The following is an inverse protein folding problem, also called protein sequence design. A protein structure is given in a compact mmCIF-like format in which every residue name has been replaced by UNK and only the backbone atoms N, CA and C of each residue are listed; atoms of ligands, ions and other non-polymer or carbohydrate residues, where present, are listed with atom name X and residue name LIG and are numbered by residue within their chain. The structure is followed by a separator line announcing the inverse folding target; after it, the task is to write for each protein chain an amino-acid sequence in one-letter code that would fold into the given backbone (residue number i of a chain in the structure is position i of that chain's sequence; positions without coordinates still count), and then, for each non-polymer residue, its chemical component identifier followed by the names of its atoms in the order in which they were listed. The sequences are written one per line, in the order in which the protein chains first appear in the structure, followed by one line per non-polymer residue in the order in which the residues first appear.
data_IF_716785548264
#
_entry.id   IF_716785548264
#
_cell.length_a   1.000
_cell.length_b   1.000
_cell.length_c   1.000
_cell.angle_alpha   90.00
_cell.angle_beta   90.00
_cell.angle_gamma   90.00
#
_symmetry.space_group_name_H-M   'P 1'
#
loop_
_entity.id
_entity.type
_entity.pdbx_description
1 polymer ?
#
# COMPACT_ATOMS: atom_id res chain seq x y z
N UNK A 1 11.61 -1.68 17.23
CA UNK A 1 10.49 -2.62 16.95
C UNK A 1 10.58 -2.39 15.65
N UNK A 2 10.52 -3.78 14.88
CA UNK A 2 10.35 -3.92 13.36
C UNK A 2 8.96 -4.71 12.96
N UNK A 3 8.52 -3.93 11.76
CA UNK A 3 7.13 -4.04 11.19
C UNK A 3 7.10 -4.93 9.96
N UNK A 4 6.87 -5.73 9.44
CA UNK A 4 6.68 -6.10 8.53
C UNK A 4 5.14 -6.42 7.47
N UNK A 5 5.06 -5.89 6.20
CA UNK A 5 4.15 -5.79 5.69
C UNK A 5 3.96 -7.41 4.85
N UNK A 6 3.02 -8.00 5.27
CA UNK A 6 2.93 -8.88 4.46
C UNK A 6 2.06 -9.68 2.91
N UNK A 7 0.74 -8.60 3.08
CA UNK A 7 0.12 -8.81 1.71
C UNK A 7 -0.68 -7.64 2.31
N UNK A 8 -1.22 -7.00 0.90
CA UNK A 8 -2.13 -6.39 0.42
C UNK A 8 -3.13 -6.58 -0.55
N UNK A 9 -4.64 -6.60 0.22
CA UNK A 9 -5.76 -6.87 -0.96
C UNK A 9 -6.21 -5.90 -1.21
N UNK A 10 -6.69 -5.68 -2.53
CA UNK A 10 -7.77 -4.65 -2.94
C UNK A 10 -8.71 -5.14 -3.35
N UNK A 11 -9.72 -5.60 -2.87
CA UNK A 11 -11.22 -5.12 -3.49
C UNK A 11 -11.54 -5.20 -4.58
N UNK A 12 -12.28 -5.34 -5.03
CA UNK A 12 -13.35 -5.36 -6.66
C UNK A 12 -13.79 -3.98 -6.25
N UNK A 13 -14.76 -3.55 -5.55
CA UNK A 13 -15.26 -2.57 -5.17
C UNK A 13 -14.20 -1.08 -5.05
N UNK A 14 -12.97 -1.46 -4.44
CA UNK A 14 -12.13 -0.48 -3.86
C UNK A 14 -11.37 0.18 -5.69
N UNK A 15 -11.38 -1.23 -6.76
CA UNK A 15 -10.50 -0.95 -7.90
C UNK A 15 -11.65 -0.28 -8.46
N UNK A 16 -12.96 -0.45 -8.60
CA UNK A 16 -14.26 0.34 -9.18
C UNK A 16 -14.34 1.70 -8.75
N UNK A 17 -14.22 1.90 -7.39
CA UNK A 17 -13.72 3.71 -7.00
C UNK A 17 -12.47 4.43 -7.09
N UNK A 18 -11.28 2.96 -7.54
CA UNK A 18 -10.20 3.87 -8.34
C UNK A 18 -10.13 4.15 -9.77
N UNK A 19 -11.68 3.95 -10.82
CA UNK A 19 -11.26 3.79 -12.14
C UNK A 19 -9.74 2.88 -12.62
N UNK A 20 -9.83 2.19 -11.78
CA UNK A 20 -8.37 1.01 -12.42
C UNK A 20 -8.49 -0.37 -12.22
N UNK A 21 -8.16 -1.20 -13.54
CA UNK A 21 -8.00 -2.38 -12.73
C UNK A 21 -6.34 -2.87 -12.18
N UNK A 22 -5.72 -1.96 -12.58
CA UNK A 22 -4.30 -2.29 -12.32
C UNK A 22 -3.58 -0.45 -11.10
N UNK A 23 -4.08 -0.59 -9.90
CA UNK A 23 -3.62 0.06 -9.17
C UNK A 23 -2.45 -0.13 -8.69
N UNK A 24 -1.51 1.69 -8.96
CA UNK A 24 -0.33 1.64 -8.59
C UNK A 24 -0.59 1.91 -6.85
N UNK A 25 0.05 1.09 -5.69
CA UNK A 25 -0.23 1.81 -4.36
C UNK A 25 1.79 1.66 -4.39
N UNK A 26 1.71 2.42 -2.86
CA UNK A 26 2.46 2.54 -1.81
C UNK A 26 2.04 2.84 -0.34
N UNK A 27 2.67 2.36 0.36
CA UNK A 27 2.38 2.92 1.64
C UNK A 27 3.18 3.53 2.67
N UNK A 28 2.97 4.71 2.90
CA UNK A 28 3.99 5.35 4.24
C UNK A 28 3.73 5.05 5.83
N UNK A 29 4.91 4.87 6.61
CA UNK A 29 4.99 4.97 8.37
C UNK A 29 5.67 5.53 8.46
N UNK A 30 5.12 6.58 9.72
CA UNK A 30 6.11 6.72 10.42
C UNK A 30 5.85 6.30 12.18
N UNK A 31 6.70 6.54 12.95
CA UNK A 31 6.96 6.16 14.18
C UNK A 31 7.50 6.98 15.15
N UNK A 32 7.31 7.57 16.11
CA UNK A 32 7.79 8.35 17.04
C UNK A 32 8.77 9.27 16.81
N UNK A 33 8.66 10.47 15.98
CA UNK A 33 9.57 11.17 15.78
C UNK A 33 10.25 10.80 14.68
N UNK A 34 10.45 10.05 14.32
CA UNK A 34 11.59 9.09 13.10
C UNK A 34 11.20 9.53 11.89
N UNK A 35 12.35 9.43 10.84
CA UNK A 35 11.66 9.66 9.65
C UNK A 35 10.68 8.94 8.99
N UNK A 36 9.86 9.49 8.31
CA UNK A 36 9.06 8.94 7.17
C UNK A 36 9.50 7.71 6.50
N UNK A 37 9.14 6.27 6.58
CA UNK A 37 9.71 5.40 5.51
C UNK A 37 8.38 4.85 4.53
N UNK A 38 9.02 4.36 2.93
CA UNK A 38 8.18 4.28 2.11
C UNK A 38 8.36 2.72 1.70
N UNK A 39 7.20 2.14 1.52
CA UNK A 39 7.82 0.75 0.98
C UNK A 39 7.53 0.91 -0.88
N UNK A 40 8.57 -0.50 -0.86
CA UNK A 40 7.96 0.27 -2.82
C UNK A 40 6.75 0.09 -3.45
N UNK A 41 6.61 0.38 -4.66
CA UNK A 41 5.44 0.52 -5.75
C UNK A 41 5.15 -0.50 -5.83
N UNK A 42 3.78 -1.21 -5.48
CA UNK A 42 2.90 -2.23 -5.85
C UNK A 42 2.11 -2.20 -6.95
N UNK A 43 2.49 -3.39 -8.11
CA UNK A 43 1.49 -2.96 -8.80
C UNK A 43 0.36 -3.97 -8.84
N UNK A 44 -0.79 -3.90 -9.11
CA UNK A 44 -1.97 -5.00 -9.42
C UNK A 44 -3.08 -4.90 -7.88
N UNK A 45 -3.41 -5.89 -8.28
CA UNK A 45 -4.69 -6.06 -7.23
C UNK A 45 -3.86 -7.16 -6.04
N UNK A 46 -3.27 -7.84 -5.88
CA UNK A 46 -2.55 -8.42 -5.30
C UNK A 46 -0.60 -8.00 -4.76
#
# INVERSE_FOLDING_TARGET
MVLELQKVVVFTDCLKELGTLHPNLFFSIEFFDFELQTTPIFYGTE
#
